data_IF_773893991651
#
_entry.id   IF_773893991651
#
_cell.length_a   1.000
_cell.length_b   1.000
_cell.length_c   1.000
_cell.angle_alpha   90.00
_cell.angle_beta   90.00
_cell.angle_gamma   90.00
#
_symmetry.space_group_name_H-M   'P 1'
#
loop_
_entity.id
_entity.type
_entity.pdbx_description
1 polymer ?
#
# COMPACT_ATOMS: atom_id res chain seq x y z
N UNK A 1 6.84 13.54 1.40
CA UNK A 1 5.56 14.61 1.13
C UNK A 1 4.71 15.62 1.82
N UNK A 2 4.77 16.79 1.38
CA UNK A 2 4.10 17.64 2.91
C UNK A 2 2.62 17.58 2.95
N UNK A 3 1.84 17.21 1.72
CA UNK A 3 0.45 17.11 1.77
C UNK A 3 -0.33 16.20 2.82
N UNK A 4 1.35 15.03 2.65
CA UNK A 4 0.39 13.80 3.52
C UNK A 4 1.30 14.13 4.83
N UNK A 5 2.31 14.75 4.99
CA UNK A 5 2.49 15.17 6.10
C UNK A 5 1.78 15.81 7.51
N UNK A 6 1.06 16.59 6.46
CA UNK A 6 0.04 17.64 7.14
C UNK A 6 -1.20 16.94 7.64
N UNK A 7 -1.81 15.82 7.13
CA UNK A 7 -2.39 14.71 7.47
C UNK A 7 -2.39 13.66 8.41
N UNK A 8 -1.24 13.84 8.78
CA UNK A 8 -0.84 12.64 9.56
C UNK A 8 -1.86 12.85 11.34
N UNK A 9 -1.83 14.19 11.40
CA UNK A 9 -2.21 14.47 13.42
C UNK A 9 -3.75 13.42 12.93
N UNK A 10 -4.64 14.22 11.38
CA UNK A 10 -5.94 13.37 11.58
C UNK A 10 -5.99 11.97 10.92
N UNK A 11 -4.97 11.27 10.30
CA UNK A 11 -4.94 9.77 10.25
C UNK A 11 -4.66 8.88 10.86
N UNK A 12 -4.12 9.58 12.54
CA UNK A 12 -3.58 8.79 13.90
C UNK A 12 -4.45 7.60 14.57
N UNK A 13 -6.22 8.34 14.34
CA UNK A 13 -6.89 7.11 14.86
C UNK A 13 -7.82 6.80 13.86
N UNK A 14 -7.67 6.93 12.97
CA UNK A 14 -8.63 6.15 11.82
C UNK A 14 -8.72 4.77 11.34
N UNK A 15 -9.88 4.62 11.23
CA UNK A 15 -9.90 2.59 11.44
C UNK A 15 -9.70 1.97 10.04
N UNK A 16 -8.98 1.22 10.22
CA UNK A 16 -8.33 0.65 8.92
C UNK A 16 -8.96 0.03 8.21
N UNK A 17 -8.38 0.30 6.72
CA UNK A 17 -9.48 -0.53 5.50
C UNK A 17 -8.06 -1.29 4.77
N UNK A 18 -8.40 -2.61 5.56
CA UNK A 18 -7.57 -3.79 4.91
C UNK A 18 -7.83 -4.08 3.65
N UNK A 19 -6.72 -4.12 2.63
CA UNK A 19 -6.80 -4.93 1.65
C UNK A 19 -6.11 -6.53 1.19
N UNK A 20 -6.63 -7.02 0.10
CA UNK A 20 -6.62 -8.57 0.75
C UNK A 20 -4.95 -8.82 0.48
N UNK A 21 -4.29 -7.99 0.05
CA UNK A 21 -2.56 -8.12 0.91
C UNK A 21 -2.36 -7.73 2.01
N UNK A 22 -3.61 -6.92 2.69
CA UNK A 22 -2.57 -7.02 4.48
C UNK A 22 -2.35 -5.68 4.40
N UNK A 23 -2.70 -4.60 3.31
CA UNK A 23 -2.11 -3.00 3.23
C UNK A 23 -3.58 -2.43 3.92
N UNK A 24 -3.06 -0.89 4.47
CA UNK A 24 -3.92 -0.48 5.18
C UNK A 24 -4.14 0.82 4.57
N UNK A 25 -5.35 0.55 3.53
CA UNK A 25 -5.73 1.68 2.47
C UNK A 25 -6.05 3.19 3.04
N UNK A 26 -6.50 3.28 4.33
CA UNK A 26 -7.13 3.91 5.11
C UNK A 26 -5.96 5.33 5.25
N UNK A 27 -4.44 4.81 5.66
CA UNK A 27 -4.00 5.66 5.66
C UNK A 27 -2.93 5.67 4.34
N UNK A 28 -3.01 4.81 3.64
CA UNK A 28 -2.21 5.12 2.29
C UNK A 28 -2.82 6.41 1.32
N UNK A 29 -1.38 6.71 0.54
CA UNK A 29 -1.40 8.33 -0.17
C UNK A 29 -1.88 7.91 -1.33
N UNK A 30 -1.70 6.93 -1.90
CA UNK A 30 -2.42 6.57 -3.14
C UNK A 30 -4.22 6.79 -3.16
N UNK A 31 -4.33 6.17 -1.83
CA UNK A 31 -6.20 6.15 -1.67
C UNK A 31 -6.63 7.37 -1.14
N UNK A 32 -5.72 8.18 -0.56
CA UNK A 32 -6.11 9.23 -0.11
C UNK A 32 -5.90 11.06 -0.89
N UNK A 33 -4.80 10.63 -1.36
CA UNK A 33 -4.59 11.86 -2.54
C UNK A 33 -6.13 12.06 -3.59
N UNK A 34 -6.68 13.77 -3.36
CA UNK A 34 -7.48 13.60 -3.99
C UNK A 34 -7.73 14.60 -5.27
N UNK A 35 -6.28 15.88 -4.61
CA UNK A 35 -5.98 17.16 -6.47
C UNK A 35 -4.90 16.37 -7.27
N UNK A 36 -5.01 16.83 -8.35
CA UNK A 36 -3.97 16.57 -8.91
C UNK A 36 -2.76 16.75 -8.83
N UNK A 37 -2.47 17.97 -8.05
CA UNK A 37 -1.12 17.74 -7.23
C UNK A 37 -0.42 16.90 -6.38
N UNK A 38 -1.41 16.63 -5.23
CA UNK A 38 -1.35 15.40 -4.39
C UNK A 38 -0.83 14.15 -4.78
N UNK A 39 -1.82 13.80 -5.64
CA UNK A 39 -1.30 12.68 -6.85
C UNK A 39 -0.26 12.79 -7.41
N UNK A 40 0.31 13.98 -8.05
CA UNK A 40 1.97 14.21 -8.62
C UNK A 40 2.59 14.18 -7.50
N UNK A 41 2.63 14.31 -6.36
CA UNK A 41 3.93 14.32 -5.33
C UNK A 41 3.42 13.06 -5.25
N UNK A 42 2.61 12.15 -4.93
CA UNK A 42 1.92 10.45 -4.31
C UNK A 42 2.97 9.98 -5.69
N UNK A 43 3.00 10.60 -7.03
CA UNK A 43 4.05 9.69 -8.16
C UNK A 43 5.54 9.51 -7.56
N UNK A 44 5.73 10.87 -7.54
CA UNK A 44 7.17 11.36 -7.05
C UNK A 44 7.58 10.24 -5.87
N UNK A 45 6.91 10.56 -5.39
CA UNK A 45 7.76 9.80 -3.45
C UNK A 45 7.65 8.11 -4.65
N UNK A 46 6.68 7.69 -5.31
CA UNK A 46 6.47 6.33 -5.74
C UNK A 46 7.93 6.19 -6.38
N UNK A 47 8.55 6.64 -7.21
CA UNK A 47 9.38 6.66 -7.65
C UNK A 47 10.89 6.69 -6.80
N UNK A 48 11.11 7.67 -5.79
CA UNK A 48 11.94 7.96 -4.57
C UNK A 48 12.02 6.69 -4.27
N UNK A 49 10.78 6.38 -3.47
CA UNK A 49 10.72 4.68 -2.96
C UNK A 49 11.16 3.70 -3.27
N UNK A 50 11.27 3.87 -4.80
CA UNK A 50 11.97 1.92 -5.99
C UNK A 50 11.01 1.64 -6.11
N UNK A 51 9.43 1.84 -5.88
CA UNK A 51 8.37 1.57 -5.98
C UNK A 51 7.82 1.07 -7.52
N UNK A 52 8.32 2.51 -8.14
CA UNK A 52 8.48 2.25 -9.71
C UNK A 52 9.58 3.04 -10.68
N UNK A 53 9.90 2.48 -11.74
CA UNK A 53 10.51 2.93 -12.55
C UNK A 53 11.56 4.28 -13.63
N UNK A 54 9.58 5.08 -12.51
CA UNK A 54 9.88 6.25 -13.66
C UNK A 54 8.27 7.47 -12.43
N UNK A 55 8.33 8.35 -12.99
CA UNK A 55 7.20 9.18 -12.77
C UNK A 55 6.13 9.09 -13.17
N UNK A 56 5.17 7.77 -12.53
CA UNK A 56 4.21 7.93 -13.17
C UNK A 56 2.75 8.57 -13.79
N UNK A 57 2.01 8.57 -14.28
CA UNK A 57 0.73 9.39 -14.84
C UNK A 57 -0.19 9.82 -13.65
N UNK A 58 -1.00 10.92 -13.16
CA UNK A 58 -1.82 11.41 -12.16
C UNK A 58 -2.70 9.74 -11.85
N UNK A 59 -3.39 9.70 -13.47
CA UNK A 59 -4.38 8.46 -13.84
C UNK A 59 -3.60 7.15 -13.36
N UNK A 60 -2.77 6.88 -13.33
CA UNK A 60 -1.82 5.41 -13.16
C UNK A 60 -1.52 5.84 -11.59
N UNK A 61 -1.15 6.41 -10.31
CA UNK A 61 -1.34 6.63 -9.70
C UNK A 61 -2.01 6.54 -8.75
N UNK A 62 -3.33 6.87 -9.55
CA UNK A 62 -4.72 6.94 -8.19
C UNK A 62 -5.19 5.92 -8.02
N UNK A 63 -5.90 5.60 -7.04
CA UNK A 63 -5.80 4.55 -6.30
C UNK A 63 -7.61 4.38 -5.53
N UNK A 64 -8.51 3.52 -5.89
CA UNK A 64 -9.47 3.98 -5.51
C UNK A 64 -10.10 1.87 -4.59
N UNK A 65 -8.90 1.59 -4.07
CA UNK A 65 -8.93 0.29 -3.28
C UNK A 65 -8.40 -1.41 -3.82
N UNK A 66 -9.03 -2.17 -3.79
CA UNK A 66 -8.83 -3.33 -4.57
C UNK A 66 -9.57 -3.54 -5.59
N UNK A 67 -9.51 -4.03 -6.80
CA UNK A 67 -10.29 -4.36 -7.87
C UNK A 67 -10.19 -2.88 -8.67
N UNK A 68 -9.42 -1.40 -8.33
CA UNK A 68 -9.63 -0.33 -9.12
C UNK A 68 -8.73 -0.68 -10.64
N UNK A 69 -7.98 -1.77 -10.50
CA UNK A 69 -7.28 -2.02 -11.75
C UNK A 69 -7.30 -3.58 -12.32
N UNK A 70 -6.65 -4.32 -13.14
CA UNK A 70 -7.14 -5.40 -13.63
C UNK A 70 -6.17 -5.92 -12.87
N UNK A 71 -5.00 -5.93 -12.74
CA UNK A 71 -3.60 -6.25 -12.31
C UNK A 71 -3.10 -5.71 -11.00
N UNK A 72 -2.38 -6.23 -10.05
CA UNK A 72 -1.93 -5.78 -8.74
C UNK A 72 -0.66 -6.21 -8.29
N UNK A 73 0.60 -6.04 -7.90
CA UNK A 73 1.89 -6.33 -7.89
C UNK A 73 2.08 -8.03 -7.24
N UNK A 74 0.98 -8.30 -6.22
CA UNK A 74 0.86 -9.25 -5.64
C UNK A 74 0.06 -10.67 -5.84
N UNK A 75 -0.96 -10.04 -6.89
CA UNK A 75 -1.35 -10.88 -7.45
C UNK A 75 -2.63 -11.64 -7.14
N UNK A 76 -2.80 -11.21 -5.83
CA UNK A 76 -3.66 -11.83 -4.64
C UNK A 76 -5.09 -11.48 -4.94
N UNK A 77 -5.57 -11.37 -5.22
CA UNK A 77 -7.03 -10.35 -5.96
C UNK A 77 -7.78 -11.49 -6.74
N UNK A 78 -7.06 -11.81 -7.55
CA UNK A 78 -7.41 -12.78 -8.77
C UNK A 78 -7.36 -14.08 -8.11
N UNK A 79 -6.39 -14.50 -7.25
CA UNK A 79 -6.56 -15.40 -6.61
C UNK A 79 -7.49 -15.90 -5.42
N UNK A 80 -7.71 -14.95 -4.91
CA UNK A 80 -8.95 -14.69 -3.82
C UNK A 80 -10.20 -15.03 -4.64
N UNK A 81 -10.70 -14.18 -6.07
CA UNK A 81 -11.72 -14.56 -6.42
C UNK A 81 -11.59 -16.37 -7.05
N UNK A 82 -10.64 -16.78 -7.42
CA UNK A 82 -10.48 -17.65 -7.73
C UNK A 82 -10.44 -18.75 -6.59
N UNK A 83 -10.66 -18.51 -5.30
CA UNK A 83 -10.84 -19.49 -4.30
C UNK A 83 -11.99 -19.15 -3.76
N UNK A 84 -13.04 -18.24 -4.21
CA UNK A 84 -14.12 -17.60 -3.33
C UNK A 84 -14.02 -17.02 -1.93
N UNK A 85 -12.83 -16.62 -1.39
CA UNK A 85 -13.23 -15.83 -0.69
C UNK A 85 -12.59 -14.43 -1.01
N UNK A 86 -12.96 -13.62 0.42
CA UNK A 86 -13.01 -11.98 0.41
C UNK A 86 -11.69 -11.53 0.46
N UNK A 87 -10.81 -12.47 1.19
CA UNK A 87 -9.24 -12.03 2.22
C UNK A 87 -8.79 -13.29 1.89
N UNK A 88 -7.13 -13.23 2.06
CA UNK A 88 -6.23 -14.74 1.89
C UNK A 88 -6.88 -15.30 3.34
N UNK A 89 -6.64 -14.73 4.56
CA UNK A 89 -7.01 -15.22 5.78
C UNK A 89 -7.55 -15.96 5.78
N UNK A 90 -8.83 -16.30 5.02
CA UNK A 90 -10.54 -17.01 4.74
C UNK A 90 -10.14 -18.50 3.76
N UNK A 91 -9.16 -18.31 2.83
CA UNK A 91 -8.37 -19.42 2.07
C UNK A 91 -8.09 -20.92 3.25
N UNK A 92 -8.16 -21.81 2.63
CA UNK A 92 -7.85 -23.22 3.65
C UNK A 92 -6.41 -23.25 3.41
N UNK A 93 -5.72 -22.67 2.26
CA UNK A 93 -4.59 -22.33 2.16
C UNK A 93 -3.40 -21.64 2.63
N UNK A 94 -4.43 -20.86 3.64
CA UNK A 94 -3.44 -19.90 4.56
C UNK A 94 -2.56 -20.36 5.20
N UNK A 95 -1.20 -19.90 5.25
CA UNK A 95 -0.56 -18.66 5.02
C UNK A 95 -0.13 -19.67 3.80
N UNK A 96 0.18 -19.36 2.44
CA UNK A 96 0.80 -20.68 1.18
C UNK A 96 1.92 -19.83 0.91
N UNK A 97 2.49 -20.30 -0.02
CA UNK A 97 4.04 -19.68 -0.45
C UNK A 97 3.21 -18.51 -1.53
N UNK A 98 2.87 -18.41 -1.60
CA UNK A 98 2.36 -16.70 -2.34
C UNK A 98 2.40 -15.89 -1.21
N UNK A 99 1.32 -15.86 -0.39
CA UNK A 99 1.51 -15.04 0.92
C UNK A 99 2.67 -15.11 1.18
N UNK A 100 3.30 -16.01 1.69
CA UNK A 100 5.12 -15.53 2.39
C UNK A 100 5.91 -15.13 1.69
N UNK A 101 5.77 -14.80 0.00
CA UNK A 101 6.64 -14.59 -0.70
C UNK A 101 6.23 -13.39 -0.83
N UNK A 102 5.19 -12.77 -0.78
CA UNK A 102 5.04 -11.34 -0.88
C UNK A 102 5.16 -10.31 0.16
N UNK A 103 5.25 -11.30 1.73
CA UNK A 103 5.87 -10.31 2.98
C UNK A 103 7.65 -10.20 2.61
N UNK A 104 8.03 -11.35 1.79
CA UNK A 104 9.50 -11.09 1.77
C UNK A 104 9.72 -9.55 0.57
N UNK A 105 9.02 -9.71 -0.56
CA UNK A 105 8.61 -8.95 -1.59
C UNK A 105 8.92 -7.31 -0.92
N UNK A 106 7.58 -7.49 -0.22
CA UNK A 106 6.97 -6.11 0.66
C UNK A 106 8.15 -5.27 1.35
N UNK A 107 9.34 -6.27 1.56
CA UNK A 107 10.01 -5.95 2.51
C UNK A 107 11.03 -5.05 1.76
N UNK A 108 11.51 -5.37 0.74
CA UNK A 108 12.62 -5.52 0.01
C UNK A 108 13.31 -3.66 -0.59
N UNK A 109 12.00 -2.83 -0.32
CA UNK A 109 12.55 -1.67 -0.44
C UNK A 109 12.34 -0.52 0.50
N UNK A 110 11.58 -1.17 1.80
CA UNK A 110 11.93 -0.50 3.13
C UNK A 110 12.78 0.41 3.46
N UNK A 111 13.94 -0.07 3.43
CA UNK A 111 14.97 1.18 3.76
C UNK A 111 14.98 2.31 2.56
N UNK A 112 14.72 2.01 1.33
CA UNK A 112 14.66 3.39 0.27
C UNK A 112 13.19 3.82 0.35
N UNK A 113 12.31 3.91 0.99
CA UNK A 113 11.19 3.92 1.73
C UNK A 113 11.40 5.25 2.80
N UNK A 114 12.06 4.60 4.11
CA UNK A 114 12.54 4.95 5.07
C UNK A 114 13.10 6.64 4.62
N UNK A 115 14.35 6.01 3.67
CA UNK A 115 15.16 7.19 3.23
C UNK A 115 14.75 8.43 2.25
N UNK A 116 13.24 7.79 1.76
CA UNK A 116 12.78 8.95 0.73
C UNK A 116 11.60 9.50 1.42
N UNK A 117 11.37 9.44 3.06
CA UNK A 117 10.50 10.42 3.90
C UNK A 117 11.44 11.51 4.37
N UNK A 118 10.64 12.47 4.29
CA UNK A 118 11.12 13.41 5.50
C UNK A 118 10.76 13.64 6.47
N UNK A 119 10.14 12.89 7.28
CA UNK A 119 10.21 12.55 8.82
C UNK A 119 10.15 11.43 9.02
N UNK A 120 10.58 11.30 10.55
CA UNK A 120 10.13 9.67 10.52
C UNK A 120 8.74 9.80 10.90
N UNK A 121 7.91 10.85 11.25
CA UNK A 121 6.70 10.15 11.48
C UNK A 121 5.81 10.39 10.04
N UNK A 122 6.46 10.27 8.77
CA UNK A 122 5.81 10.23 7.81
C UNK A 122 6.13 8.58 7.44
N UNK A 123 7.33 8.22 7.98
CA UNK A 123 7.76 6.59 7.56
C UNK A 123 6.74 5.78 8.80
N UNK A 124 6.76 6.02 9.97
CA UNK A 124 5.96 5.24 10.87
C UNK A 124 4.30 4.66 10.47
N UNK A 125 4.05 6.40 9.41
CA UNK A 125 2.73 5.84 8.99
C UNK A 125 2.15 5.11 7.61
N UNK A 126 3.47 5.51 6.57
CA UNK A 126 3.61 4.52 5.50
C UNK A 126 4.15 2.76 6.04
N UNK A 127 4.91 2.87 7.16
CA UNK A 127 4.97 1.49 8.05
C UNK A 127 3.45 0.94 7.86
N UNK A 128 3.16 1.42 8.77
CA UNK A 128 1.49 0.93 9.25
C UNK A 128 0.32 0.29 7.96
N UNK A 129 0.77 1.53 6.90
CA UNK A 129 0.02 1.61 5.61
C UNK A 129 0.62 -0.24 4.65
N UNK A 130 1.89 -0.40 4.42
CA UNK A 130 2.19 -1.23 3.95
C UNK A 130 3.17 -2.23 4.39
N UNK A 131 3.90 -2.32 5.97
CA UNK A 131 5.01 -3.44 6.08
C UNK A 131 4.06 -4.15 7.44
N UNK A 132 2.65 -4.02 7.80
CA UNK A 132 2.35 -4.57 8.93
C UNK A 132 1.33 -5.97 8.23
N UNK A 133 1.68 -6.05 7.06
CA UNK A 133 0.70 -7.25 6.03
C UNK A 133 0.81 -8.12 6.83
N UNK A 134 1.95 -8.83 7.51
CA UNK A 134 1.38 -10.14 7.84
C UNK A 134 0.51 -10.38 9.44
N UNK A 135 0.89 -9.19 10.28
CA UNK A 135 -0.39 -8.73 11.22
C UNK A 135 -1.34 -8.17 11.05
N UNK A 136 -2.02 -7.89 9.20
CA UNK A 136 -3.21 -7.50 8.94
C UNK A 136 -3.69 -8.93 8.49
N UNK A 137 -3.10 -9.86 8.20
CA UNK A 137 -3.77 -11.23 7.56
C UNK A 137 -4.38 -11.95 8.20
N UNK A 138 -3.34 -12.08 9.65
CA UNK A 138 -3.18 -12.39 10.57
C UNK A 138 -4.73 -12.91 11.58
#
# INVERSE_FOLDING_TARGET
>A
MQWYIDKLPALEHVTPILSVCGDDCAVCPRFLARTEEELHETAVFWYNAGWRDHIVSNEEIRCTGCGCRPTCSFMLLPCTREHGVSACRECASFECDKVKDMYIRSDEKKKQCEKACESPEEFLMLYRAFYEKEKNLR
#
